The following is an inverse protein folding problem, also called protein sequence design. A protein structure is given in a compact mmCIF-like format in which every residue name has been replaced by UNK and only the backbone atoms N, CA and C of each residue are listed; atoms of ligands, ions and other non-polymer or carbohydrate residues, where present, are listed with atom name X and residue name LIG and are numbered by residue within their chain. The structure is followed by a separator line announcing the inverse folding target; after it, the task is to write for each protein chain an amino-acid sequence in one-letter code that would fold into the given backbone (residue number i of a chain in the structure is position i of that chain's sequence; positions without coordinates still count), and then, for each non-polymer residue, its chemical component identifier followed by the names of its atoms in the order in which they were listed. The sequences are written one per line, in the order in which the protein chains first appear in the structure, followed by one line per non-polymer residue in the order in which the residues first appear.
data_IF_440326784493
#
_entry.id   IF_440326784493
#
_cell.length_a   1.000
_cell.length_b   1.000
_cell.length_c   1.000
_cell.angle_alpha   90.00
_cell.angle_beta   90.00
_cell.angle_gamma   90.00
#
_symmetry.space_group_name_H-M   'P 1'
#
loop_
_entity.id
_entity.type
_entity.pdbx_description
1 polymer ?
#
# COMPACT_ATOMS: atom_id res chain seq x y z
N UNK A 1 1.96 -3.12 -17.15
CA UNK A 1 3.11 -4.29 -17.06
C UNK A 1 1.36 -5.08 -16.80
N UNK A 2 1.86 -6.41 -17.14
CA UNK A 2 0.32 -7.56 -16.82
C UNK A 2 1.05 -8.29 -16.03
N UNK A 3 0.03 -9.12 -14.77
CA UNK A 3 0.07 -10.49 -14.44
C UNK A 3 -0.79 -11.49 -14.67
N UNK A 4 -0.40 -12.88 -14.51
CA UNK A 4 -1.16 -13.58 -14.27
C UNK A 4 -1.75 -14.46 -13.31
N UNK A 5 -2.93 -14.64 -13.24
CA UNK A 5 -3.16 -15.51 -11.75
C UNK A 5 -2.31 -16.67 -11.60
N UNK A 6 -1.73 -17.19 -10.07
CA UNK A 6 -0.69 -18.09 -9.79
C UNK A 6 -1.92 -19.23 -9.10
N UNK A 7 -1.67 -20.77 -10.01
CA UNK A 7 -2.83 -21.82 -9.81
C UNK A 7 -2.64 -21.66 -8.72
N UNK A 8 -1.60 -21.43 -7.92
CA UNK A 8 -1.33 -22.38 -6.81
C UNK A 8 -1.71 -21.57 -5.47
N UNK A 9 -2.02 -20.62 -6.01
CA UNK A 9 -2.29 -19.73 -4.58
C UNK A 9 -4.02 -19.52 -4.43
N UNK A 10 -4.45 -19.21 -3.54
CA UNK A 10 -6.13 -19.14 -2.90
C UNK A 10 -6.39 -18.01 -4.00
N UNK A 11 -8.07 -18.40 -4.63
CA UNK A 11 -8.71 -16.95 -5.45
C UNK A 11 -8.64 -15.50 -5.19
N UNK A 12 -8.62 -14.73 -3.23
CA UNK A 12 -8.69 -13.82 -2.81
C UNK A 12 -7.20 -13.45 -3.04
N UNK A 13 -5.85 -14.35 -3.15
CA UNK A 13 -4.92 -13.55 -3.46
C UNK A 13 -4.48 -13.08 -4.77
N UNK A 14 -5.19 -14.24 -5.90
CA UNK A 14 -4.95 -13.96 -7.05
C UNK A 14 -5.94 -11.91 -6.83
N UNK A 15 -7.35 -12.28 -6.76
CA UNK A 15 -7.75 -10.97 -6.59
C UNK A 15 -7.56 -9.78 -6.33
N UNK A 16 -6.63 -9.77 -4.82
CA UNK A 16 -5.29 -8.88 -4.42
C UNK A 16 -4.42 -8.25 -5.26
N UNK A 17 -4.16 -9.22 -5.63
CA UNK A 17 -2.82 -8.87 -6.92
C UNK A 17 -3.43 -8.08 -8.17
N UNK A 18 -4.48 -8.63 -8.52
CA UNK A 18 -5.22 -7.75 -9.73
C UNK A 18 -5.75 -6.69 -9.30
N UNK A 19 -6.43 -6.59 -8.59
CA UNK A 19 -6.48 -4.89 -7.70
C UNK A 19 -5.20 -4.14 -7.55
N UNK A 20 -4.37 -4.27 -7.24
CA UNK A 20 -3.12 -3.99 -6.85
C UNK A 20 -2.50 -3.29 -8.37
N UNK A 21 -2.47 -4.37 -9.06
CA UNK A 21 -1.85 -4.42 -10.53
C UNK A 21 -2.78 -3.07 -11.19
N UNK A 22 -4.00 -3.22 -11.45
CA UNK A 22 -4.69 -2.21 -11.65
C UNK A 22 -4.66 -0.71 -10.84
N UNK A 23 -4.40 -0.41 -9.93
CA UNK A 23 -4.17 0.77 -9.55
C UNK A 23 -2.87 1.35 -9.74
N UNK A 24 -1.97 0.49 -10.15
CA UNK A 24 -0.20 1.02 -10.09
C UNK A 24 -0.37 0.81 -11.73
N UNK A 25 -0.54 0.04 -12.69
CA UNK A 25 -1.01 0.00 -13.60
C UNK A 25 -1.63 1.86 -14.54
N UNK A 26 -2.85 2.27 -13.68
CA UNK A 26 -4.15 3.20 -14.04
C UNK A 26 -3.25 4.54 -13.47
N UNK A 27 -2.70 4.48 -12.18
CA UNK A 27 -2.69 5.33 -11.48
C UNK A 27 -1.25 6.03 -11.27
N UNK A 28 -0.59 5.59 -11.10
CA UNK A 28 1.49 5.34 -10.71
C UNK A 28 1.89 5.52 -11.67
N UNK A 29 2.00 4.10 -12.45
CA UNK A 29 2.81 4.19 -13.64
C UNK A 29 2.86 5.79 -14.69
N UNK A 30 1.35 5.78 -15.03
CA UNK A 30 1.25 6.89 -15.77
C UNK A 30 2.15 8.51 -15.39
N UNK A 31 1.66 8.45 -13.81
CA UNK A 31 2.07 10.12 -13.08
C UNK A 31 3.36 9.92 -12.86
N UNK A 32 4.18 9.08 -12.92
CA UNK A 32 5.70 9.25 -12.45
C UNK A 32 6.39 10.26 -12.48
N UNK A 33 6.37 10.90 -13.45
CA UNK A 33 6.90 12.37 -14.02
C UNK A 33 6.44 13.30 -12.91
N UNK A 34 5.14 12.96 -12.18
CA UNK A 34 4.40 14.02 -11.59
C UNK A 34 4.69 14.05 -10.27
N UNK A 35 4.86 12.05 -9.98
CA UNK A 35 4.94 11.78 -8.10
C UNK A 35 6.14 12.37 -7.98
N UNK A 36 7.49 12.47 -8.71
CA UNK A 36 8.77 12.77 -8.47
C UNK A 36 9.29 13.89 -7.65
N UNK A 37 8.31 15.44 -7.80
CA UNK A 37 8.66 16.27 -6.64
C UNK A 37 7.56 16.95 -5.42
N UNK A 38 7.87 15.65 -4.69
CA UNK A 38 7.20 16.06 -2.97
C UNK A 38 6.91 17.50 -2.44
N UNK A 39 7.78 17.93 -3.15
CA UNK A 39 7.62 19.83 -2.64
C UNK A 39 6.31 20.32 -3.07
N UNK A 40 6.10 19.58 -4.68
CA UNK A 40 5.01 20.37 -5.03
C UNK A 40 3.89 20.39 -4.72
N UNK A 41 2.92 21.33 -4.36
CA UNK A 41 1.42 21.37 -3.85
C UNK A 41 0.45 20.44 -5.03
N UNK A 42 1.00 20.22 -6.44
CA UNK A 42 0.10 19.65 -7.32
C UNK A 42 0.46 17.85 -7.10
N UNK A 43 1.77 17.47 -6.30
CA UNK A 43 2.23 16.38 -6.52
C UNK A 43 1.76 15.57 -4.93
N UNK A 44 1.68 16.58 -3.42
CA UNK A 44 0.47 16.21 -2.95
C UNK A 44 -0.91 15.95 -2.91
N UNK A 45 -1.52 16.59 -3.83
CA UNK A 45 -2.67 16.56 -4.39
C UNK A 45 -3.23 15.01 -5.33
N UNK A 46 -2.14 14.79 -5.96
CA UNK A 46 -1.83 13.61 -6.26
C UNK A 46 -2.03 12.37 -5.71
N UNK A 47 -0.83 12.28 -4.49
CA UNK A 47 -0.68 11.33 -4.43
C UNK A 47 -1.83 10.93 -3.03
N UNK A 48 -2.62 12.11 -2.43
CA UNK A 48 -3.74 11.92 -1.70
C UNK A 48 -4.88 11.59 -2.56
N UNK A 49 -4.74 11.83 -3.63
CA UNK A 49 -6.26 10.99 -4.23
C UNK A 49 -6.27 9.86 -4.81
N UNK A 50 -4.59 8.99 -5.10
CA UNK A 50 -4.29 7.95 -5.27
C UNK A 50 -4.49 7.10 -4.00
N UNK A 51 -3.97 7.72 -3.19
CA UNK A 51 -4.03 6.73 -1.50
C UNK A 51 -5.59 6.86 -1.18
N UNK A 52 -6.45 7.33 -1.00
CA UNK A 52 -7.69 7.54 -1.18
C UNK A 52 -8.32 6.44 -2.23
N UNK A 53 -8.01 6.50 -3.20
CA UNK A 53 -8.15 5.43 -4.20
C UNK A 53 -7.80 4.16 -3.70
N UNK A 54 -6.79 3.74 -3.42
CA UNK A 54 -5.95 2.51 -2.37
C UNK A 54 -6.70 2.15 -1.57
N UNK A 55 -7.29 3.19 -0.52
CA UNK A 55 -8.01 3.10 0.69
C UNK A 55 -9.23 2.59 0.83
N UNK A 56 -10.55 3.32 -0.52
CA UNK A 56 -11.16 2.90 -1.11
C UNK A 56 -11.29 1.07 -1.70
N UNK A 57 -10.54 0.88 -1.80
CA UNK A 57 -10.36 -0.42 -2.61
C UNK A 57 -9.70 -1.64 -1.65
N UNK A 58 -9.75 -1.43 -0.82
CA UNK A 58 -9.42 -1.79 0.54
C UNK A 58 -7.78 -2.81 0.95
N UNK A 59 -7.08 -1.59 -0.16
CA UNK A 59 -5.33 -1.84 -0.89
C UNK A 59 -4.71 -1.42 0.58
N UNK A 60 -4.84 -1.01 1.29
CA UNK A 60 -4.06 -0.08 2.27
C UNK A 60 -3.45 -0.73 3.46
N UNK A 61 -2.04 -0.33 3.42
CA UNK A 61 -1.60 -0.72 4.45
C UNK A 61 -1.28 -2.28 4.80
N UNK A 62 -0.85 -2.95 4.24
CA UNK A 62 -1.03 -4.83 3.91
C UNK A 62 -0.72 -5.07 5.57
N UNK A 63 0.09 -4.73 5.43
CA UNK A 63 1.16 -5.18 7.11
C UNK A 63 0.74 -5.19 8.18
N UNK A 64 -0.38 -4.06 8.24
CA UNK A 64 -1.22 -3.73 9.65
C UNK A 64 -2.16 -4.72 9.81
N UNK A 65 -2.51 -4.58 11.33
CA UNK A 65 -3.98 -5.36 11.61
C UNK A 65 -5.15 -4.63 10.91
N UNK A 66 -6.10 -5.14 10.68
CA UNK A 66 -7.29 -4.43 10.32
C UNK A 66 -8.08 -3.34 10.97
N UNK A 67 -8.07 -3.55 12.64
CA UNK A 67 -8.53 -2.72 13.94
C UNK A 67 -7.68 -1.11 14.05
N UNK A 68 -6.26 -1.28 12.82
CA UNK A 68 -5.94 -0.18 12.92
C UNK A 68 -5.61 0.24 11.27
N UNK A 69 -6.36 -0.15 10.85
CA UNK A 69 -6.54 0.73 9.42
C UNK A 69 -6.56 -0.36 8.08
N UNK A 70 -5.16 -1.25 8.65
CA UNK A 70 -5.02 -2.36 7.36
C UNK A 70 -5.59 -3.17 6.96
N UNK A 71 -4.86 -4.58 6.18
CA UNK A 71 -5.31 -5.27 5.70
C UNK A 71 -5.71 -6.29 6.41
N UNK A 72 -4.71 -6.86 7.26
CA UNK A 72 -5.04 -8.20 8.14
C UNK A 72 -4.53 -8.72 7.18
N UNK A 73 -3.53 -9.21 5.92
CA UNK A 73 -3.65 -10.68 5.46
C UNK A 73 -2.30 -11.24 5.81
N UNK A 74 -1.32 -10.94 6.69
CA UNK A 74 -0.19 -11.38 7.14
C UNK A 74 1.11 -11.24 5.91
N UNK A 75 1.94 -11.57 6.78
CA UNK A 75 3.25 -11.05 6.04
C UNK A 75 3.41 -11.99 4.31
N UNK A 76 3.18 -13.49 4.12
CA UNK A 76 3.11 -13.86 3.17
C UNK A 76 2.25 -13.42 1.56
N UNK A 77 0.99 -13.27 2.27
CA UNK A 77 0.05 -12.79 0.94
C UNK A 77 0.41 -11.24 1.15
N UNK A 78 1.48 -10.13 1.82
CA UNK A 78 1.84 -9.01 1.87
C UNK A 78 2.82 -8.97 0.60
N UNK A 79 3.51 -9.88 0.95
CA UNK A 79 5.05 -10.20 0.01
C UNK A 79 4.85 -10.32 -1.59
N UNK A 80 3.40 -10.80 -2.18
CA UNK A 80 2.78 -11.11 -3.55
C UNK A 80 2.34 -9.88 -3.96
N UNK A 81 2.16 -9.06 -2.95
CA UNK A 81 1.62 -7.42 -3.29
C UNK A 81 3.07 -6.32 -3.29
N UNK A 82 4.03 -7.18 -2.76
CA UNK A 82 5.18 -6.17 -2.99
C UNK A 82 5.81 -6.45 -4.09
N UNK A 83 6.07 -7.71 -4.89
CA UNK A 83 6.17 -7.79 -6.06
C UNK A 83 5.56 -6.96 -7.25
N UNK A 84 4.63 -6.91 -7.45
CA UNK A 84 3.72 -5.48 -8.23
C UNK A 84 3.92 -4.06 -7.61
N UNK A 85 4.24 -3.74 -6.02
CA UNK A 85 4.47 -2.45 -5.77
C UNK A 85 5.96 -2.19 -6.21
N UNK A 86 6.76 -3.00 -6.46
CA UNK A 86 7.81 -2.76 -7.09
C UNK A 86 8.15 -2.50 -8.49
N UNK A 87 7.08 -2.62 -9.07
CA UNK A 87 6.97 -1.62 -10.59
C UNK A 87 7.19 -0.32 -11.06
N UNK A 88 6.99 0.38 -9.71
CA UNK A 88 7.27 1.96 -9.64
C UNK A 88 7.98 2.10 -8.47
N UNK A 89 8.49 3.08 -8.04
CA UNK A 89 9.61 3.63 -6.84
C UNK A 89 8.58 4.60 -6.42
N UNK A 90 7.61 4.58 -6.57
CA UNK A 90 6.37 5.73 -6.05
C UNK A 90 5.32 4.57 -5.32
N UNK A 91 4.81 3.50 -6.47
CA UNK A 91 3.69 2.66 -5.07
C UNK A 91 3.83 2.52 -3.93
N UNK A 92 5.00 2.04 -3.28
CA UNK A 92 5.02 1.63 -1.47
C UNK A 92 4.31 2.85 -1.00
N UNK A 93 4.86 4.54 -0.51
CA UNK A 93 4.51 5.26 0.04
C UNK A 93 2.84 5.19 -0.46
N UNK A 94 2.11 5.09 -1.84
CA UNK A 94 1.06 5.44 -2.05
C UNK A 94 0.11 4.12 -1.37
N UNK A 95 0.67 3.20 -0.94
CA UNK A 95 0.47 1.73 -0.42
C UNK A 95 0.17 2.04 1.21
N UNK A 96 0.50 2.80 1.83
CA UNK A 96 0.96 2.98 3.14
C UNK A 96 1.97 1.89 3.70
N UNK A 97 2.94 1.46 2.67
CA UNK A 97 3.94 0.39 3.16
C UNK A 97 5.61 1.41 2.72
N UNK A 98 5.88 1.95 3.82
CA UNK A 98 7.62 2.47 3.37
C UNK A 98 8.44 2.65 4.91
N UNK A 99 9.63 2.53 4.60
CA UNK A 99 10.24 2.48 6.16
C UNK A 99 10.95 3.58 5.83
N UNK A 100 10.81 4.74 7.41
CA UNK A 100 10.66 3.44 8.26
C UNK A 100 9.31 3.67 9.21
N UNK A 101 8.31 3.68 8.28
CA UNK A 101 6.88 4.69 9.24
C UNK A 101 5.95 2.77 9.21
N UNK A 102 6.54 2.10 8.32
CA UNK A 102 5.45 0.73 8.31
C UNK A 102 6.39 -0.13 9.53
N UNK A 103 7.66 0.51 9.91
CA UNK A 103 8.29 -0.43 11.08
C UNK A 103 7.69 0.44 12.26
N UNK A 104 8.01 1.87 12.26
CA UNK A 104 7.39 2.31 13.71
C UNK A 104 5.72 2.04 14.20
N UNK A 105 4.93 1.53 13.10
CA UNK A 105 3.68 1.72 13.13
C UNK A 105 3.67 -0.06 13.76
N UNK A 106 4.34 -0.60 13.31
CA UNK A 106 4.10 -2.42 13.70
C UNK A 106 4.85 -2.23 15.46
N UNK A 107 5.91 -1.43 15.46
CA UNK A 107 6.48 -1.47 17.14
C UNK A 107 5.37 -0.94 17.74
N UNK A 108 4.68 0.44 17.49
CA UNK A 108 3.66 1.09 18.37
C UNK A 108 2.57 0.10 18.69
N UNK A 109 1.60 -0.30 17.45
CA UNK A 109 0.63 -1.62 17.74
C UNK A 109 1.34 -2.50 18.52
N UNK A 110 2.43 -3.48 18.49
CA UNK A 110 2.89 -4.13 19.53
C UNK A 110 3.50 -3.32 20.88
N UNK A 111 3.84 -2.81 20.75
CA UNK A 111 4.59 -2.44 22.59
C UNK A 111 4.15 -0.73 22.51
N UNK A 112 3.38 -0.43 22.37
CA UNK A 112 2.54 1.09 22.77
C UNK A 112 1.52 1.02 23.75
N UNK A 113 1.66 1.99 24.67
CA UNK A 113 0.48 2.33 25.05
C UNK A 113 -1.05 2.56 24.70
N UNK A 114 -2.07 2.75 25.27
CA UNK A 114 -3.55 3.09 24.88
C UNK A 114 -3.53 4.37 24.38
N UNK A 115 -2.36 5.28 25.20
CA UNK A 115 -2.39 6.75 24.93
C UNK A 115 -1.41 6.73 23.87
N UNK A 116 -0.72 6.54 23.64
CA UNK A 116 0.06 6.71 22.48
C UNK A 116 -0.07 6.06 20.76
N UNK A 117 -1.24 4.38 21.21
CA UNK A 117 -1.86 4.82 19.93
C UNK A 117 -2.85 5.96 19.25
N UNK A 118 -3.70 6.12 20.36
CA UNK A 118 -4.45 7.24 20.17
C UNK A 118 -3.56 8.72 19.53
N UNK A 119 -2.32 8.65 19.83
CA UNK A 119 -1.85 9.77 19.29
C UNK A 119 -0.98 10.01 17.72
N UNK A 120 -0.54 8.71 17.78
CA UNK A 120 0.24 8.46 16.80
C UNK A 120 -0.53 7.70 16.32
#
# INVERSE_FOLDING_TARGET
MQISPIPTLDPEINETREATANIVNRYIIPNENRLGDYRSPDTQQLRREIQDTVKKANLWAPHLPKEYGGMGIGFMKHAYMNEILAWSPFSNPLFGVVAPDSGNQTILIKYGTDEQKKKW
#
